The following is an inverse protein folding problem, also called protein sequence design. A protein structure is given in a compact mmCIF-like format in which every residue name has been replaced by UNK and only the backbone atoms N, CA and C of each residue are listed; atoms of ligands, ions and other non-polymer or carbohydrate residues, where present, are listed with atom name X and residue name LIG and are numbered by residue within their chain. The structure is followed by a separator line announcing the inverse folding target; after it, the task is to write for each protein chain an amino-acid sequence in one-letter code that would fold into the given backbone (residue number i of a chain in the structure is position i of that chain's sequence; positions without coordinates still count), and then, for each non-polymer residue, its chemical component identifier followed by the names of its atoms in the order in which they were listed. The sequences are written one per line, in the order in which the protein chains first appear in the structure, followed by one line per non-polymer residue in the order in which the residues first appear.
data_IF_430586485196
#
_entry.id   IF_430586485196
#
_cell.length_a   1.000
_cell.length_b   1.000
_cell.length_c   1.000
_cell.angle_alpha   90.00
_cell.angle_beta   90.00
_cell.angle_gamma   90.00
#
_symmetry.space_group_name_H-M   'P 1'
#
loop_
_entity.id
_entity.type
_entity.pdbx_description
1 polymer ?
#
# COMPACT_ATOMS: atom_id res chain seq x y z
N UNK A 1 50.68 -15.90 44.13
CA UNK A 1 50.58 -15.10 45.89
C UNK A 1 50.25 -13.31 45.40
N UNK A 2 49.25 -13.42 46.21
CA UNK A 2 48.95 -12.88 48.03
C UNK A 2 49.49 -11.69 47.64
N UNK A 3 48.63 -10.50 47.46
CA UNK A 3 48.06 -9.94 48.97
C UNK A 3 47.92 -8.46 49.21
N UNK A 4 47.69 -7.67 50.46
CA UNK A 4 46.35 -7.24 49.96
C UNK A 4 46.87 -5.69 49.82
N UNK A 5 45.44 -4.60 50.13
CA UNK A 5 44.26 -4.40 51.19
C UNK A 5 42.98 -3.50 50.93
N UNK A 6 42.10 -3.48 51.78
CA UNK A 6 41.18 -2.57 51.75
C UNK A 6 41.19 -2.12 53.04
N UNK A 7 39.87 -1.44 53.75
CA UNK A 7 37.79 -0.75 53.38
C UNK A 7 38.16 0.50 53.95
N UNK A 8 36.83 0.60 53.81
CA UNK A 8 36.23 0.95 55.10
C UNK A 8 35.82 3.19 54.71
N UNK A 9 34.75 3.82 55.18
CA UNK A 9 33.43 3.92 55.13
C UNK A 9 33.09 5.09 56.06
N UNK A 10 31.82 5.64 55.76
CA UNK A 10 31.42 6.86 56.76
C UNK A 10 30.38 7.31 56.10
N UNK A 11 28.87 7.45 56.93
CA UNK A 11 27.47 7.93 56.44
C UNK A 11 27.17 8.89 57.74
N UNK A 12 26.35 10.31 57.44
CA UNK A 12 25.72 10.77 58.12
C UNK A 12 24.48 11.33 57.83
N UNK A 13 23.66 11.62 59.14
CA UNK A 13 22.35 12.16 58.92
C UNK A 13 21.46 11.90 60.34
N UNK A 14 20.73 12.87 60.47
CA UNK A 14 19.22 13.32 60.71
C UNK A 14 18.76 14.48 60.83
N UNK A 15 17.45 14.60 60.41
CA UNK A 15 16.01 15.32 61.49
C UNK A 15 16.55 16.79 61.88
N UNK A 16 15.03 17.42 62.17
CA UNK A 16 13.64 17.38 62.44
C UNK A 16 12.53 18.35 62.36
N UNK A 17 11.32 18.07 62.62
CA UNK A 17 10.23 18.81 62.55
C UNK A 17 9.86 20.27 62.87
N UNK A 18 9.02 20.82 62.67
CA UNK A 18 7.81 21.67 63.39
C UNK A 18 7.08 22.58 62.38
N UNK A 19 5.74 23.29 62.16
CA UNK A 19 4.71 22.80 63.14
C UNK A 19 3.37 23.82 62.31
N UNK A 20 1.94 23.15 62.57
CA UNK A 20 0.90 24.47 61.81
C UNK A 20 0.46 25.34 62.57
N UNK A 21 -0.81 26.21 61.95
CA UNK A 21 -2.06 25.19 61.91
C UNK A 21 -3.02 25.90 60.84
N UNK A 22 -4.22 25.74 60.45
CA UNK A 22 -5.58 25.85 60.09
C UNK A 22 -6.10 26.68 59.28
N UNK A 23 -6.62 26.29 58.26
CA UNK A 23 -8.24 26.46 57.85
C UNK A 23 -9.07 27.19 57.26
N UNK A 24 -9.41 27.26 56.47
CA UNK A 24 -10.80 28.24 55.78
C UNK A 24 -11.73 26.64 55.21
N UNK A 25 -13.53 26.90 54.95
CA UNK A 25 -14.03 26.22 54.03
C UNK A 25 -14.85 27.51 53.63
N UNK A 26 -16.32 27.55 52.53
CA UNK A 26 -16.63 26.27 52.07
C UNK A 26 -17.14 27.02 50.80
N UNK A 27 -17.76 26.20 49.85
CA UNK A 27 -18.69 24.86 49.51
C UNK A 27 -18.40 23.94 48.32
N UNK A 28 -18.87 22.73 48.32
CA UNK A 28 -19.17 21.95 47.19
C UNK A 28 -20.29 22.39 46.45
N UNK A 29 -20.26 21.74 44.64
CA UNK A 29 -21.25 21.42 44.17
C UNK A 29 -21.05 21.02 43.66
N UNK A 30 -21.83 19.35 43.11
CA UNK A 30 -21.45 18.22 42.02
C UNK A 30 -22.71 17.56 41.92
N UNK A 31 -23.39 17.47 41.22
CA UNK A 31 -23.80 15.88 40.55
C UNK A 31 -22.94 15.09 39.81
N UNK A 32 -22.72 13.92 40.65
CA UNK A 32 -21.93 12.53 39.98
C UNK A 32 -23.14 11.76 39.54
N UNK A 33 -22.74 11.83 37.78
CA UNK A 33 -24.00 10.30 37.42
C UNK A 33 -22.95 9.30 37.31
N UNK A 34 -22.61 8.71 38.19
CA UNK A 34 -22.11 7.13 38.25
C UNK A 34 -23.09 5.81 37.65
N UNK A 35 -23.15 5.78 36.72
CA UNK A 35 -23.89 4.92 36.22
C UNK A 35 -22.94 3.25 36.16
N UNK A 36 -23.29 2.75 37.37
CA UNK A 36 -22.82 1.36 37.66
C UNK A 36 -23.55 0.45 36.77
N UNK A 37 -22.71 -0.37 36.43
CA UNK A 37 -23.18 -1.10 35.06
C UNK A 37 -23.74 -2.65 36.30
N UNK A 38 -24.55 -3.28 35.71
CA UNK A 38 -24.67 -4.85 36.36
C UNK A 38 -24.09 -5.81 35.78
N UNK A 39 -23.38 -6.32 36.59
CA UNK A 39 -22.44 -7.45 35.87
C UNK A 39 -23.42 -8.68 36.07
N UNK A 40 -23.79 -8.79 34.22
CA UNK A 40 -24.25 -10.29 33.68
C UNK A 40 -24.28 -10.21 32.55
N UNK A 41 -23.76 -11.66 32.12
CA UNK A 41 -24.09 -11.86 30.95
C UNK A 41 -25.62 -12.71 31.03
N UNK A 42 -26.74 -12.51 30.19
CA UNK A 42 -27.19 -13.86 29.16
C UNK A 42 -26.72 -13.79 28.01
N UNK A 43 -26.34 -15.02 27.39
CA UNK A 43 -27.40 -14.88 26.04
C UNK A 43 -28.71 -15.38 25.94
N UNK A 44 -29.08 -14.55 25.31
CA UNK A 44 -30.73 -14.26 24.79
C UNK A 44 -30.66 -13.80 23.02
N UNK A 45 -31.65 -14.29 22.21
CA UNK A 45 -31.57 -14.24 20.86
C UNK A 45 -32.92 -13.51 20.35
N UNK A 46 -32.90 -11.98 20.49
CA UNK A 46 -34.27 -11.50 20.06
C UNK A 46 -33.56 -9.76 20.26
N UNK A 47 -32.92 -9.36 19.03
CA UNK A 47 -32.86 -8.00 18.91
C UNK A 47 -33.58 -7.56 18.11
N UNK A 48 -34.28 -6.68 17.59
CA UNK A 48 -35.40 -6.08 17.12
C UNK A 48 -34.88 -4.70 16.88
N UNK A 49 -34.77 -4.55 15.35
CA UNK A 49 -34.23 -3.20 15.01
C UNK A 49 -35.57 -2.06 15.25
N UNK A 50 -37.06 -2.56 15.22
CA UNK A 50 -38.04 -1.74 15.34
C UNK A 50 -38.96 -0.83 16.54
N UNK A 51 -37.50 -1.42 17.52
CA UNK A 51 -38.27 -1.53 19.06
C UNK A 51 -37.43 -0.08 19.77
N UNK A 52 -36.67 0.17 18.52
CA UNK A 52 -35.60 1.28 19.48
C UNK A 52 -35.75 2.86 18.66
N UNK A 53 -37.08 2.90 18.85
CA UNK A 53 -37.08 4.69 18.41
C UNK A 53 -37.35 4.99 19.62
N UNK A 54 -36.73 6.88 19.11
CA UNK A 54 -37.15 8.00 20.57
C UNK A 54 -38.50 8.29 20.27
N UNK A 55 -39.10 9.47 21.51
CA UNK A 55 -40.47 9.50 21.82
C UNK A 55 -41.18 9.97 20.40
N UNK A 56 -40.33 10.52 19.08
CA UNK A 56 -41.13 10.84 17.66
C UNK A 56 -40.66 10.09 16.85
N UNK A 57 -40.33 8.50 16.95
CA UNK A 57 -40.82 7.17 16.26
C UNK A 57 -39.03 7.17 15.76
N UNK A 58 -38.06 8.32 15.46
CA UNK A 58 -36.71 8.16 14.74
C UNK A 58 -35.96 7.04 15.31
N UNK A 59 -34.85 6.78 14.57
CA UNK A 59 -33.81 6.04 14.80
C UNK A 59 -32.49 7.62 15.55
N UNK A 60 -31.88 7.20 16.40
CA UNK A 60 -30.84 7.87 17.13
C UNK A 60 -30.00 8.00 15.99
N UNK A 61 -29.59 9.39 16.12
CA UNK A 61 -28.76 10.09 15.33
C UNK A 61 -27.07 9.31 15.30
N UNK A 62 -26.37 8.94 15.91
CA UNK A 62 -25.89 7.88 16.14
C UNK A 62 -25.81 6.89 15.41
N UNK A 63 -27.12 6.08 14.64
CA UNK A 63 -27.04 5.07 14.04
C UNK A 63 -27.40 5.67 12.71
N UNK A 64 -27.01 7.08 12.43
CA UNK A 64 -27.58 7.60 10.98
C UNK A 64 -26.53 8.65 10.05
N UNK A 65 -25.55 8.05 10.51
CA UNK A 65 -24.49 7.84 9.52
C UNK A 65 -24.44 6.67 7.93
N UNK A 66 -25.21 7.61 7.24
CA UNK A 66 -26.57 6.98 6.35
C UNK A 66 -25.92 5.72 5.54
N UNK A 67 -26.62 4.90 5.50
CA UNK A 67 -26.60 3.44 4.75
C UNK A 67 -26.11 3.69 3.27
N UNK A 68 -26.68 5.02 2.74
CA UNK A 68 -26.60 5.37 1.55
C UNK A 68 -24.95 5.99 1.01
N UNK A 69 -24.93 6.43 1.82
CA UNK A 69 -23.15 6.46 2.04
C UNK A 69 -22.13 5.76 1.84
N UNK A 70 -22.20 4.77 2.39
CA UNK A 70 -21.54 3.47 2.86
C UNK A 70 -21.68 2.75 1.15
N UNK A 71 -22.89 3.09 0.80
CA UNK A 71 -23.63 1.99 -0.32
C UNK A 71 -23.08 2.93 -1.46
N UNK A 72 -23.13 4.22 -1.59
CA UNK A 72 -22.23 4.92 -2.65
C UNK A 72 -21.03 4.81 -2.69
N UNK A 73 -20.10 4.74 -1.63
CA UNK A 73 -18.89 4.77 -1.59
C UNK A 73 -18.05 3.20 -2.19
N UNK A 74 -19.03 2.59 -1.90
CA UNK A 74 -19.28 1.19 -2.04
C UNK A 74 -19.21 0.96 -3.85
N UNK A 75 -19.92 1.97 -4.56
CA UNK A 75 -20.42 1.82 -5.71
C UNK A 75 -19.82 2.95 -6.46
N UNK A 76 -19.46 3.46 -5.95
CA UNK A 76 -17.92 4.37 -6.64
C UNK A 76 -16.79 3.78 -6.80
N UNK A 77 -16.41 3.23 -5.76
CA UNK A 77 -14.97 2.12 -5.51
C UNK A 77 -15.62 1.15 -6.43
N UNK A 78 -16.36 0.38 -6.82
CA UNK A 78 -16.65 -0.70 -7.95
C UNK A 78 -16.68 -0.44 -9.30
N UNK A 79 -17.26 1.11 -10.05
CA UNK A 79 -17.04 1.87 -10.99
C UNK A 79 -15.77 2.32 -11.01
N UNK A 80 -15.05 2.60 -10.34
CA UNK A 80 -13.41 2.88 -10.29
C UNK A 80 -13.09 1.67 -10.81
N UNK A 81 -12.70 0.70 -10.30
CA UNK A 81 -12.16 -0.73 -10.36
C UNK A 81 -12.87 -1.18 -11.76
N UNK A 82 -13.98 -0.81 -12.19
CA UNK A 82 -13.97 -1.40 -13.32
C UNK A 82 -13.78 -0.65 -14.70
N UNK A 83 -13.56 0.83 -14.39
CA UNK A 83 -13.60 1.85 -15.64
C UNK A 83 -11.53 1.38 -15.33
N UNK A 84 -10.77 1.66 -14.49
CA UNK A 84 -9.37 1.32 -14.54
C UNK A 84 -8.78 -0.15 -14.97
N UNK A 85 -9.65 -1.38 -15.18
CA UNK A 85 -9.66 -2.23 -15.13
C UNK A 85 -9.26 -2.32 -16.71
N UNK A 86 -10.53 -2.18 -17.36
CA UNK A 86 -10.77 -1.67 -18.68
C UNK A 86 -9.94 -0.91 -19.52
N UNK A 87 -9.42 0.41 -18.73
CA UNK A 87 -8.17 0.97 -19.29
C UNK A 87 -7.07 0.08 -19.42
N UNK A 88 -6.11 -0.33 -18.30
CA UNK A 88 -5.23 -1.47 -18.63
C UNK A 88 -5.67 -2.77 -19.50
N UNK A 89 -6.53 -3.44 -19.41
CA UNK A 89 -7.30 -3.87 -20.73
C UNK A 89 -6.84 -3.28 -22.11
N UNK A 90 -7.77 -2.29 -22.24
CA UNK A 90 -7.36 -1.72 -23.16
C UNK A 90 -5.88 -1.31 -23.70
N UNK A 91 -5.14 -0.54 -22.84
CA UNK A 91 -3.33 -0.69 -23.04
C UNK A 91 -2.74 -1.59 -23.31
N UNK A 92 -2.88 -3.13 -22.88
CA UNK A 92 -2.32 -4.22 -22.92
C UNK A 92 -2.39 -4.38 -24.33
N UNK A 93 -4.06 -4.69 -24.52
CA UNK A 93 -4.29 -5.24 -25.98
C UNK A 93 -3.91 -3.96 -27.07
N UNK A 94 -4.09 -3.22 -27.44
CA UNK A 94 -3.26 -1.84 -28.01
C UNK A 94 -1.58 -1.79 -28.45
N UNK A 95 -1.05 -1.92 -27.03
CA UNK A 95 0.29 -2.49 -27.40
C UNK A 95 0.54 -3.63 -27.85
N UNK A 96 -0.05 -4.54 -27.53
CA UNK A 96 -0.17 -6.44 -27.80
C UNK A 96 -0.46 -6.00 -29.84
N UNK A 97 -1.20 -5.33 -29.77
CA UNK A 97 -2.03 -5.41 -31.39
C UNK A 97 -0.74 -4.54 -32.28
N UNK A 98 -0.19 -3.50 -31.64
CA UNK A 98 1.49 -2.68 -32.16
C UNK A 98 2.67 -3.63 -32.53
N UNK A 99 2.42 -5.14 -31.94
CA UNK A 99 3.18 -5.70 -32.40
C UNK A 99 3.99 -6.57 -33.14
N UNK A 100 2.73 -5.81 -34.26
CA UNK A 100 2.61 -6.33 -35.95
C UNK A 100 3.12 -5.36 -36.97
N UNK A 101 3.61 -4.20 -36.95
CA UNK A 101 4.67 -3.13 -37.14
C UNK A 101 5.72 -3.31 -37.24
N UNK A 102 6.08 -3.61 -38.52
CA UNK A 102 7.88 -4.07 -38.78
C UNK A 102 9.23 -3.62 -38.78
N UNK A 103 9.01 -2.18 -37.93
CA UNK A 103 9.36 -1.00 -37.15
C UNK A 103 9.62 -1.31 -35.86
N UNK A 104 8.34 -1.90 -35.13
CA UNK A 104 8.12 -2.14 -33.82
C UNK A 104 8.72 -3.88 -33.47
N UNK A 105 8.17 -4.54 -34.16
CA UNK A 105 8.89 -5.44 -34.28
C UNK A 105 10.29 -5.79 -34.10
N UNK A 106 11.28 -5.29 -34.36
CA UNK A 106 12.51 -4.69 -34.46
C UNK A 106 13.20 -4.15 -32.82
N UNK A 107 12.30 -3.91 -32.31
CA UNK A 107 12.83 -3.23 -31.03
C UNK A 107 12.06 -4.21 -29.87
N UNK A 108 10.82 -4.98 -30.68
CA UNK A 108 10.34 -6.14 -29.52
C UNK A 108 11.24 -7.44 -29.88
N UNK A 109 12.48 -7.32 -30.42
CA UNK A 109 13.18 -8.49 -30.70
C UNK A 109 13.72 -9.06 -29.12
N UNK A 110 13.88 -9.83 -29.20
CA UNK A 110 14.48 -11.12 -28.39
C UNK A 110 14.22 -10.80 -27.10
N UNK A 111 12.98 -11.33 -26.61
CA UNK A 111 11.87 -11.02 -25.43
C UNK A 111 10.86 -10.92 -25.12
N UNK A 112 10.71 -9.99 -26.91
CA UNK A 112 9.20 -9.31 -26.81
C UNK A 112 9.29 -8.33 -26.07
N UNK A 113 8.10 -7.64 -26.17
CA UNK A 113 7.76 -6.17 -24.97
C UNK A 113 7.68 -6.85 -23.82
N UNK A 114 7.65 -7.95 -23.33
CA UNK A 114 7.72 -8.80 -21.87
C UNK A 114 9.50 -8.72 -20.95
N UNK A 115 10.31 -7.86 -22.07
CA UNK A 115 11.67 -7.33 -21.22
C UNK A 115 11.07 -6.06 -20.71
N UNK A 116 10.46 -5.36 -20.87
CA UNK A 116 10.64 -3.89 -19.97
C UNK A 116 9.31 -4.46 -18.59
N UNK A 117 10.00 -4.00 -17.37
CA UNK A 117 9.34 -3.32 -16.68
C UNK A 117 7.86 -2.78 -16.58
N UNK A 118 7.70 -1.60 -17.26
CA UNK A 118 6.61 -0.72 -17.69
C UNK A 118 5.48 -1.91 -18.23
N UNK A 119 5.79 -3.02 -19.18
CA UNK A 119 4.62 -3.67 -19.86
C UNK A 119 4.58 -4.55 -18.76
N UNK A 120 5.46 -5.29 -18.08
CA UNK A 120 4.85 -5.92 -16.92
C UNK A 120 4.26 -5.00 -15.33
N UNK A 121 4.38 -4.17 -15.64
CA UNK A 121 3.79 -3.12 -14.47
C UNK A 121 2.39 -3.00 -14.77
N UNK A 122 2.06 -3.08 -16.51
CA UNK A 122 0.67 -2.67 -17.21
C UNK A 122 0.04 -4.08 -17.07
N UNK A 123 0.63 -4.93 -16.83
CA UNK A 123 -0.24 -6.45 -16.69
C UNK A 123 -0.24 -6.61 -15.39
N UNK A 124 0.28 -6.14 -14.77
CA UNK A 124 -0.01 -5.98 -13.12
C UNK A 124 -0.67 -5.14 -11.89
N UNK A 125 -0.60 -4.38 -13.21
CA UNK A 125 -2.29 -3.42 -12.66
C UNK A 125 -3.44 -4.07 -13.35
N UNK A 126 -3.49 -4.66 -14.38
CA UNK A 126 -4.55 -5.35 -14.85
C UNK A 126 -4.97 -6.38 -14.21
N UNK A 127 -4.41 -7.45 -13.41
CA UNK A 127 -4.64 -8.13 -13.09
C UNK A 127 -4.48 -8.10 -11.53
N UNK A 128 -4.44 -6.99 -10.94
CA UNK A 128 -5.15 -6.25 -10.22
C UNK A 128 -6.28 -5.43 -10.03
N UNK A 129 -6.42 -4.47 -10.39
CA UNK A 129 -7.87 -4.06 -10.85
C UNK A 129 -9.04 -5.03 -11.37
N UNK A 130 -8.68 -6.20 -12.12
CA UNK A 130 -9.17 -7.23 -12.24
C UNK A 130 -9.89 -7.67 -11.16
N UNK A 131 -9.05 -8.34 -10.22
CA UNK A 131 -9.08 -8.75 -8.70
C UNK A 131 -10.17 -8.01 -8.16
N UNK A 132 -9.27 -6.28 -7.82
CA UNK A 132 -10.41 -5.76 -6.69
C UNK A 132 -11.57 -5.77 -7.48
N UNK A 133 -11.75 -5.74 -9.02
CA UNK A 133 -13.34 -5.37 -9.70
C UNK A 133 -14.28 -6.66 -9.01
N UNK A 134 -13.62 -7.96 -9.13
CA UNK A 134 -14.28 -9.10 -9.03
C UNK A 134 -14.59 -9.27 -7.29
N UNK A 135 -13.54 -8.89 -6.70
CA UNK A 135 -13.94 -8.79 -5.24
C UNK A 135 -15.42 -7.99 -5.10
N UNK A 136 -15.49 -6.58 -5.44
CA UNK A 136 -16.35 -5.88 -5.24
C UNK A 136 -17.82 -6.29 -6.00
N UNK A 137 -17.72 -6.94 -7.25
CA UNK A 137 -18.79 -7.82 -7.41
C UNK A 137 -18.93 -8.61 -6.90
N UNK A 138 -18.38 -10.02 -6.47
CA UNK A 138 -18.61 -10.89 -5.55
C UNK A 138 -19.36 -10.55 -4.07
N UNK A 139 -18.67 -9.77 -3.24
CA UNK A 139 -19.19 -8.66 -2.50
C UNK A 139 -20.92 -8.40 -2.38
N UNK A 140 -20.93 -8.10 -3.88
CA UNK A 140 -22.83 -7.43 -3.82
C UNK A 140 -23.61 -8.96 -4.29
N UNK A 141 -22.93 -9.73 -5.01
CA UNK A 141 -24.01 -11.25 -5.29
C UNK A 141 -24.22 -11.56 -3.78
N UNK A 142 -23.23 -12.28 -3.16
CA UNK A 142 -23.11 -12.77 -2.17
C UNK A 142 -22.55 -12.45 -0.87
N UNK A 143 -22.32 -11.51 -0.32
CA UNK A 143 -22.62 -10.82 0.42
C UNK A 143 -21.16 -10.43 1.05
N UNK A 144 -20.79 -10.19 2.12
CA UNK A 144 -19.21 -10.64 2.83
C UNK A 144 -18.86 -11.76 3.57
N UNK A 145 -20.00 -12.89 3.35
CA UNK A 145 -19.73 -13.94 3.59
C UNK A 145 -19.00 -14.94 2.59
N UNK A 146 -17.42 -15.29 2.86
CA UNK A 146 -16.96 -16.22 2.14
C UNK A 146 -15.68 -15.49 0.60
N UNK A 147 -15.57 -14.28 1.28
CA UNK A 147 -14.69 -14.05 0.40
C UNK A 147 -13.62 -13.23 0.46
N UNK A 148 -12.66 -14.14 1.86
CA UNK A 148 -11.32 -13.68 3.09
C UNK A 148 -10.43 -13.97 1.97
N UNK A 149 -10.27 -15.33 0.87
CA UNK A 149 -8.70 -15.29 0.56
C UNK A 149 -8.89 -14.50 -0.50
N UNK A 150 -9.75 -14.45 -1.24
CA UNK A 150 -9.33 -12.84 -2.55
C UNK A 150 -9.05 -11.71 -1.86
N UNK A 151 -10.05 -10.81 -0.86
CA UNK A 151 -9.32 -9.81 -0.50
C UNK A 151 -7.68 -10.36 0.56
N UNK A 152 -7.30 -11.02 1.44
CA UNK A 152 -6.32 -11.13 1.25
C UNK A 152 -5.20 -11.47 0.17
N UNK A 153 -5.80 -11.59 -1.06
CA UNK A 153 -4.86 -11.99 -2.34
C UNK A 153 -4.25 -10.36 -3.19
N UNK A 154 -5.52 -9.93 -3.01
CA UNK A 154 -5.54 -8.49 -3.87
C UNK A 154 -4.83 -7.95 -2.42
N UNK A 155 -4.73 -7.74 -1.06
CA UNK A 155 -4.19 -6.93 -0.50
C UNK A 155 -2.41 -7.00 -0.59
N UNK A 156 -2.23 -8.71 -0.56
CA UNK A 156 -0.73 -9.13 -0.53
C UNK A 156 -0.35 -8.63 -2.11
N UNK A 157 -0.93 -8.78 -3.41
CA UNK A 157 -0.84 -8.20 -4.95
C UNK A 157 -0.60 -6.58 -4.90
N UNK A 158 -1.79 -6.10 -4.22
CA UNK A 158 -1.21 -4.63 -4.28
C UNK A 158 0.05 -4.16 -3.13
N UNK A 159 0.22 -4.36 -1.88
CA UNK A 159 0.98 -3.79 -0.75
C UNK A 159 2.37 -4.48 -0.94
N UNK A 160 2.73 -5.42 -1.84
CA UNK A 160 4.02 -6.38 -2.03
C UNK A 160 4.36 -6.01 -3.33
N UNK A 161 3.51 -5.51 -4.66
CA UNK A 161 4.19 -5.82 -5.93
C UNK A 161 3.40 -4.63 -6.61
N UNK A 162 1.94 -3.96 -6.79
CA UNK A 162 1.85 -3.38 -7.22
C UNK A 162 1.46 -1.58 -7.40
N UNK A 163 1.36 -1.34 -5.69
CA UNK A 163 1.87 -0.21 -5.61
C UNK A 163 3.58 0.01 -5.32
N UNK A 164 4.01 -0.47 -5.21
CA UNK A 164 5.41 -0.55 -4.80
C UNK A 164 6.02 -0.47 -6.76
N UNK A 165 5.38 -1.10 -7.40
CA UNK A 165 6.37 -1.44 -8.90
C UNK A 165 5.78 0.04 -9.54
N UNK A 166 4.20 0.17 -9.22
CA UNK A 166 3.94 1.38 -10.48
C UNK A 166 4.64 2.51 -9.98
N UNK A 167 4.68 3.14 -8.54
CA UNK A 167 5.76 4.02 -8.24
C UNK A 167 6.84 3.70 -8.34
N UNK A 168 7.88 2.74 -8.19
CA UNK A 168 8.96 2.50 -8.82
C UNK A 168 9.38 2.85 -10.43
N UNK A 169 8.69 2.14 -11.16
CA UNK A 169 8.13 2.65 -12.20
C UNK A 169 8.05 4.40 -13.13
N UNK A 170 6.86 5.17 -11.89
CA UNK A 170 7.00 6.08 -12.10
C UNK A 170 8.28 7.06 -11.67
N UNK A 171 8.50 6.98 -10.23
CA UNK A 171 9.99 7.72 -9.86
C UNK A 171 11.22 7.37 -11.25
N UNK A 172 10.97 6.62 -10.86
CA UNK A 172 12.46 6.14 -12.24
C UNK A 172 12.71 5.98 -13.24
N UNK A 173 11.48 6.31 -14.03
CA UNK A 173 11.42 6.45 -15.38
C UNK A 173 11.31 8.50 -15.56
N UNK A 174 10.72 9.14 -14.88
CA UNK A 174 10.82 10.66 -15.32
C UNK A 174 12.19 11.32 -14.45
N UNK A 175 12.83 10.45 -13.74
CA UNK A 175 14.19 11.18 -13.06
C UNK A 175 14.96 10.74 -14.00
N UNK A 176 14.91 9.54 -14.77
CA UNK A 176 15.75 8.85 -15.75
C UNK A 176 15.50 10.08 -17.26
N UNK A 177 14.04 9.82 -17.18
CA UNK A 177 13.85 10.85 -18.36
C UNK A 177 14.17 12.25 -18.78
N UNK A 178 14.05 13.34 -17.42
CA UNK A 178 14.29 14.06 -17.29
C UNK A 178 15.85 14.69 -17.13
N UNK A 179 16.96 13.92 -16.76
CA UNK A 179 17.97 13.64 -16.64
C UNK A 179 19.09 13.66 -18.04
N UNK A 180 18.66 12.75 -18.57
CA UNK A 180 18.89 11.95 -19.80
C UNK A 180 17.96 11.15 -20.28
N UNK A 181 16.81 11.20 -21.46
CA UNK A 181 15.91 10.50 -21.95
C UNK A 181 16.86 9.42 -22.58
N UNK A 182 17.84 9.34 -23.39
CA UNK A 182 18.43 8.06 -24.23
C UNK A 182 19.02 7.29 -23.06
N UNK A 183 18.79 7.49 -21.33
CA UNK A 183 19.05 6.36 -20.99
C UNK A 183 18.22 5.62 -20.91
N UNK A 184 16.92 5.92 -21.02
CA UNK A 184 15.45 4.66 -20.87
C UNK A 184 14.49 5.25 -21.78
N UNK A 185 13.99 6.03 -22.51
CA UNK A 185 13.22 6.79 -23.90
C UNK A 185 13.96 7.36 -25.05
N UNK A 186 14.82 6.94 -25.39
CA UNK A 186 15.93 7.28 -26.59
C UNK A 186 14.40 7.92 -27.62
N UNK A 187 14.99 9.24 -28.39
CA UNK A 187 14.35 10.03 -29.32
C UNK A 187 13.50 8.68 -30.37
N UNK A 188 14.43 7.64 -30.75
CA UNK A 188 13.80 6.85 -31.67
C UNK A 188 12.59 6.26 -31.57
N UNK A 189 12.10 6.25 -30.18
CA UNK A 189 10.61 5.94 -29.43
C UNK A 189 9.35 6.96 -29.82
N UNK A 190 9.74 7.82 -30.07
CA UNK A 190 8.76 8.92 -30.61
C UNK A 190 7.92 8.70 -31.84
N UNK A 191 8.92 8.43 -32.67
CA UNK A 191 8.15 8.20 -34.11
C UNK A 191 6.97 6.84 -34.27
N UNK A 192 7.48 6.09 -32.80
CA UNK A 192 6.94 4.67 -32.78
C UNK A 192 5.69 4.63 -31.42
N UNK A 193 5.75 4.94 -30.48
CA UNK A 193 4.63 5.44 -29.36
C UNK A 193 4.31 6.99 -29.07
N UNK A 194 3.04 7.23 -29.47
CA UNK A 194 2.81 8.07 -29.71
C UNK A 194 2.61 8.87 -28.03
N UNK A 195 2.90 10.48 -27.81
CA UNK A 195 2.90 11.25 -26.60
C UNK A 195 2.05 10.74 -25.79
N UNK A 196 0.74 10.78 -25.80
CA UNK A 196 0.24 10.21 -25.05
C UNK A 196 -0.18 8.70 -24.57
N UNK A 197 0.59 7.54 -25.00
CA UNK A 197 1.49 6.22 -24.48
C UNK A 197 2.23 6.57 -23.61
N UNK A 198 2.66 7.40 -23.48
CA UNK A 198 4.27 7.81 -22.92
C UNK A 198 3.80 7.70 -21.12
N UNK A 199 2.64 8.94 -21.39
CA UNK A 199 2.30 9.56 -20.09
C UNK A 199 1.16 8.81 -20.06
N UNK A 200 -0.08 7.46 -20.50
CA UNK A 200 -0.33 6.44 -20.12
C UNK A 200 0.50 4.81 -19.48
N UNK A 201 1.35 5.16 -20.15
CA UNK A 201 2.44 3.98 -19.30
C UNK A 201 3.22 4.68 -18.06
N UNK A 202 3.73 5.71 -18.11
CA UNK A 202 4.46 5.95 -16.94
C UNK A 202 4.03 7.10 -16.22
N UNK A 203 2.93 7.64 -16.38
CA UNK A 203 2.38 8.86 -15.64
C UNK A 203 0.98 7.90 -14.93
N UNK A 204 0.00 7.66 -15.87
CA UNK A 204 -0.78 7.37 -15.09
C UNK A 204 -0.76 6.44 -13.96
N UNK A 205 0.00 5.34 -14.32
CA UNK A 205 0.19 3.99 -13.34
C UNK A 205 -0.13 4.97 -11.86
N UNK A 206 0.79 5.74 -11.43
CA UNK A 206 1.04 6.47 -9.45
C UNK A 206 -0.46 6.94 -9.33
N UNK A 207 -0.85 7.97 -10.13
CA UNK A 207 -2.65 8.56 -9.70
C UNK A 207 -3.26 7.99 -9.45
N UNK A 208 -3.62 6.68 -10.14
CA UNK A 208 -4.42 5.34 -10.00
C UNK A 208 -3.72 4.59 -8.78
N UNK A 209 -3.02 4.18 -8.68
CA UNK A 209 -2.69 3.67 -6.86
C UNK A 209 -2.60 4.31 -6.01
N UNK A 210 -2.42 5.38 -6.31
CA UNK A 210 -3.05 6.31 -5.16
C UNK A 210 -3.74 6.50 -4.79
N UNK A 211 -5.04 6.79 -5.63
CA UNK A 211 -6.61 6.99 -5.28
C UNK A 211 -7.06 5.18 -4.94
N UNK A 212 -6.11 4.39 -5.40
CA UNK A 212 -6.48 3.10 -4.15
C UNK A 212 -6.90 3.42 -2.76
N UNK A 213 -5.36 3.52 -2.82
CA UNK A 213 -5.14 3.96 -1.67
C UNK A 213 -5.77 4.94 -0.13
N UNK A 214 -6.46 5.80 -1.37
CA UNK A 214 -7.45 6.48 -0.63
C UNK A 214 -9.24 6.12 -0.53
N UNK A 215 -9.18 4.99 -1.76
CA UNK A 215 -10.53 4.42 -1.61
C UNK A 215 -10.74 3.37 -0.23
N UNK A 216 -9.14 2.29 -0.69
CA UNK A 216 -9.69 1.24 0.39
C UNK A 216 -8.35 1.32 1.47
N UNK A 217 -8.54 0.36 2.46
CA UNK A 217 -8.14 0.08 3.69
C UNK A 217 -7.39 -1.23 3.24
N UNK A 218 -5.73 -1.14 2.77
CA UNK A 218 -5.24 -2.57 2.64
C UNK A 218 -4.17 -3.38 3.99
N UNK A 219 -4.46 -4.45 4.06
CA UNK A 219 -3.96 -5.40 4.79
C UNK A 219 -2.27 -5.17 4.37
N UNK A 220 -1.37 -4.99 4.72
CA UNK A 220 -0.31 -5.22 4.82
C UNK A 220 -0.26 -6.55 5.13
N UNK A 221 0.98 -7.57 5.10
CA UNK A 221 1.69 -8.02 5.43
C UNK A 221 2.79 -7.69 6.38
N UNK A 222 3.31 -8.77 7.46
CA UNK A 222 4.32 -8.99 8.29
C UNK A 222 5.46 -8.53 7.47
N UNK A 223 5.81 -7.33 7.70
CA UNK A 223 6.90 -6.23 6.59
C UNK A 223 8.32 -7.46 6.76
N UNK A 224 8.50 -8.35 7.38
CA UNK A 224 9.88 -9.21 6.39
C UNK A 224 9.04 -9.94 5.84
N UNK A 225 8.05 -10.55 5.40
CA UNK A 225 7.19 -11.24 4.59
C UNK A 225 7.25 -10.41 3.42
N UNK A 226 6.61 -9.03 3.49
CA UNK A 226 6.40 -8.58 2.44
C UNK A 226 7.87 -7.87 1.07
N UNK A 227 8.81 -7.27 2.28
CA UNK A 227 10.04 -7.37 1.51
C UNK A 227 10.72 -8.31 0.81
N UNK A 228 10.67 -9.78 1.23
CA UNK A 228 11.00 -10.84 0.91
C UNK A 228 10.20 -10.81 -0.25
N UNK A 229 9.16 -10.95 -0.36
CA UNK A 229 8.64 -11.34 -2.02
C UNK A 229 8.74 -9.99 -2.75
N UNK A 230 8.78 -8.79 -2.17
CA UNK A 230 9.89 -7.76 -3.50
C UNK A 230 10.92 -8.28 -3.84
N UNK A 231 11.64 -8.63 -2.80
CA UNK A 231 13.05 -8.91 -3.33
C UNK A 231 13.05 -10.00 -4.45
N UNK A 232 12.03 -11.53 -4.13
CA UNK A 232 12.12 -12.72 -5.26
C UNK A 232 11.78 -12.17 -6.56
N UNK A 233 10.11 -11.10 -6.75
CA UNK A 233 10.36 -10.58 -7.49
C UNK A 233 11.38 -9.27 -8.16
N UNK A 234 12.08 -9.11 -7.50
CA UNK A 234 13.43 -7.58 -7.96
C UNK A 234 13.99 -8.92 -8.85
N UNK A 235 14.66 -9.72 -7.88
CA UNK A 235 16.03 -10.59 -8.11
C UNK A 235 15.38 -11.44 -9.28
N UNK A 236 13.80 -11.86 -9.63
CA UNK A 236 13.82 -12.86 -10.74
C UNK A 236 13.57 -11.81 -12.19
N UNK A 237 13.29 -10.45 -12.34
CA UNK A 237 13.26 -9.24 -13.00
C UNK A 237 14.97 -8.94 -13.09
N UNK A 238 15.78 -9.21 -12.33
CA UNK A 238 17.00 -8.62 -12.65
C UNK A 238 17.86 -9.49 -13.65
N UNK A 239 17.51 -11.04 -12.80
CA UNK A 239 17.98 -12.49 -13.38
C UNK A 239 17.58 -12.41 -15.30
N UNK A 240 16.34 -12.18 -15.21
CA UNK A 240 15.71 -11.75 -16.51
C UNK A 240 16.62 -11.11 -17.55
N UNK A 241 16.49 -9.79 -17.00
CA UNK A 241 17.27 -8.93 -17.61
C UNK A 241 18.67 -9.52 -18.06
N UNK A 242 19.16 -9.70 -17.26
CA UNK A 242 20.70 -10.44 -17.44
C UNK A 242 20.84 -11.66 -17.96
N UNK A 243 20.27 -12.21 -18.54
CA UNK A 243 19.95 -13.26 -19.17
C UNK A 243 19.59 -13.33 -20.48
N UNK A 244 18.92 -12.21 -20.59
CA UNK A 244 18.84 -11.58 -22.11
C UNK A 244 19.79 -10.82 -22.75
N UNK A 245 21.07 -10.58 -21.82
CA UNK A 245 22.26 -9.35 -22.01
C UNK A 245 22.85 -10.77 -22.67
N UNK A 246 23.27 -11.99 -21.57
CA UNK A 246 23.85 -13.29 -21.90
C UNK A 246 23.71 -13.31 -23.31
N UNK A 247 22.23 -13.63 -23.27
CA UNK A 247 22.35 -14.51 -25.07
C UNK A 247 22.21 -13.47 -26.19
N UNK A 248 22.00 -12.28 -25.97
CA UNK A 248 22.13 -11.68 -26.68
C UNK A 248 23.14 -10.43 -26.79
N UNK A 249 24.05 -9.92 -26.23
CA UNK A 249 24.58 -8.71 -26.08
C UNK A 249 23.88 -7.60 -25.73
N UNK A 250 23.04 -7.66 -26.27
CA UNK A 250 21.69 -6.11 -25.81
C UNK A 250 21.10 -6.05 -24.80
N UNK A 251 21.22 -4.57 -24.16
CA UNK A 251 20.59 -4.57 -22.93
C UNK A 251 19.28 -3.89 -23.45
N UNK A 252 18.35 -4.18 -22.30
CA UNK A 252 16.88 -4.06 -22.27
C UNK A 252 16.96 -2.58 -22.01
N UNK A 253 17.81 -1.53 -21.21
CA UNK A 253 17.55 -0.32 -20.94
C UNK A 253 19.30 0.06 -21.45
N UNK A 254 19.51 1.21 -22.21
CA UNK A 254 20.52 1.89 -22.82
C UNK A 254 21.52 2.35 -21.13
N UNK A 255 20.56 2.86 -20.10
CA UNK A 255 21.57 2.94 -19.18
C UNK A 255 22.48 1.83 -18.68
N UNK A 256 21.81 0.50 -18.82
CA UNK A 256 22.93 -0.35 -18.33
C UNK A 256 24.34 -0.57 -19.39
N UNK A 257 23.90 -0.21 -20.65
CA UNK A 257 25.21 -0.06 -21.77
C UNK A 257 25.91 0.83 -20.96
N UNK A 258 25.98 1.82 -19.71
CA UNK A 258 26.79 2.99 -19.50
C UNK A 258 27.19 2.37 -17.99
N UNK A 259 27.27 1.79 -17.32
CA UNK A 259 27.50 0.55 -16.09
C UNK A 259 28.45 -0.68 -16.41
N UNK A 260 29.75 -0.01 -15.73
CA UNK A 260 30.52 -0.83 -15.45
C UNK A 260 30.11 -2.26 -14.68
N UNK A 261 30.61 -3.54 -14.32
CA UNK A 261 29.54 -4.72 -13.42
C UNK A 261 29.30 -4.15 -12.20
N UNK A 262 30.15 -3.48 -11.55
CA UNK A 262 30.30 -2.53 -9.97
C UNK A 262 29.24 -1.55 -10.15
N UNK A 263 29.56 -0.85 -11.44
CA UNK A 263 28.25 -0.03 -11.34
C UNK A 263 26.75 -0.41 -11.72
N UNK A 264 26.47 -1.76 -12.63
CA UNK A 264 25.46 -2.38 -12.69
C UNK A 264 24.38 -3.02 -11.19
N UNK A 265 25.81 -3.21 -10.38
CA UNK A 265 25.36 -4.13 -8.65
C UNK A 265 25.30 -3.07 -7.89
N UNK A 266 25.70 -2.01 -8.07
CA UNK A 266 25.29 -1.09 -7.58
C UNK A 266 23.67 -0.31 -7.98
N UNK A 267 23.50 0.08 -9.11
CA UNK A 267 22.31 0.60 -9.47
C UNK A 267 21.58 -0.49 -9.19
N UNK A 268 21.36 -1.88 -9.07
CA UNK A 268 20.14 -3.21 -9.06
C UNK A 268 19.82 -3.11 -6.85
N UNK A 269 21.21 -2.83 -6.24
CA UNK A 269 21.05 -2.54 -5.48
C UNK A 269 20.20 -1.59 -4.27
N UNK A 270 20.60 -0.35 -5.56
CA UNK A 270 19.90 0.96 -5.01
C UNK A 270 18.35 1.13 -5.32
N UNK A 271 18.13 0.08 -6.87
CA UNK A 271 17.14 0.05 -7.15
C UNK A 271 15.90 -0.57 -5.92
N UNK A 272 16.36 -1.98 -5.39
CA UNK A 272 15.79 -2.40 -4.57
C UNK A 272 15.83 -1.65 -3.12
N UNK A 273 16.50 -0.91 -2.70
CA UNK A 273 16.81 -0.19 -1.61
C UNK A 273 15.70 0.97 -1.58
N UNK A 274 15.21 1.50 -2.84
CA UNK A 274 14.27 2.47 -3.02
C UNK A 274 12.85 1.63 -3.33
N UNK A 275 12.51 0.77 -4.15
CA UNK A 275 11.53 -0.26 -3.85
C UNK A 275 11.37 -0.55 -2.95
N UNK A 276 12.15 -0.73 -1.76
CA UNK A 276 12.04 -1.54 -0.09
C UNK A 276 11.09 0.01 0.43
N UNK A 277 12.22 0.98 -0.01
CA UNK A 277 11.59 2.46 0.88
C UNK A 277 10.39 2.38 0.38
N UNK A 278 9.67 2.79 -1.02
CA UNK A 278 8.56 2.92 -1.56
C UNK A 278 7.35 1.82 -0.32
N UNK A 279 7.80 0.71 -0.43
CA UNK A 279 6.94 -0.18 0.04
C UNK A 279 6.47 0.15 2.13
N UNK A 280 7.50 0.95 2.33
CA UNK A 280 7.13 1.01 3.87
C UNK A 280 6.94 2.63 3.58
N UNK A 281 6.62 3.41 2.72
CA UNK A 281 6.02 4.58 2.39
C UNK A 281 4.66 4.21 2.34
N UNK A 282 4.29 2.85 1.43
CA UNK A 282 2.88 2.73 1.29
C UNK A 282 2.28 2.03 2.80
N UNK A 283 2.64 1.20 3.41
CA UNK A 283 3.00 1.00 5.14
C UNK A 283 2.87 1.87 5.62
N UNK A 284 3.29 2.97 6.01
CA UNK A 284 2.53 4.64 6.49
C UNK A 284 1.61 5.29 6.37
N UNK A 285 1.19 5.25 4.29
CA UNK A 285 0.35 5.56 4.22
C UNK A 285 -0.91 5.19 4.64
N UNK A 286 -1.45 3.92 3.99
CA UNK A 286 -2.05 3.32 4.21
C UNK A 286 -2.98 3.38 6.23
N UNK A 287 -1.86 2.94 7.23
CA UNK A 287 -1.72 3.75 8.12
C UNK A 287 -2.10 4.78 8.75
N UNK A 288 -1.57 6.05 7.94
CA UNK A 288 -2.09 7.33 8.17
C UNK A 288 -3.41 7.61 7.99
N UNK A 289 -3.98 7.14 6.47
CA UNK A 289 -5.09 7.20 6.04
C UNK A 289 -6.43 6.10 6.74
N UNK A 290 -5.91 4.84 7.45
CA UNK A 290 -6.71 3.90 8.16
C UNK A 290 -7.01 3.45 9.04
N UNK A 291 -5.66 3.74 9.75
CA UNK A 291 -5.06 3.15 11.46
C UNK A 291 -6.21 3.36 12.24
N UNK A 292 -7.04 4.25 12.63
CA UNK A 292 -8.45 4.02 13.38
C UNK A 292 -9.55 2.77 12.93
N UNK A 293 -9.61 3.25 11.68
CA UNK A 293 -10.38 1.85 11.55
C UNK A 293 -10.15 0.70 11.52
N UNK A 294 -8.73 0.59 11.23
CA UNK A 294 -7.58 -1.35 11.51
C UNK A 294 -7.90 -0.98 13.40
N UNK A 295 -7.68 -0.30 13.77
CA UNK A 295 -7.95 -0.57 15.16
C UNK A 295 -8.69 -1.20 16.20
N UNK A 296 -10.16 -1.53 15.94
CA UNK A 296 -11.33 -1.56 16.72
C UNK A 296 -11.27 -2.86 17.21
N UNK A 297 -11.03 -2.84 18.81
CA UNK A 297 -10.49 -3.88 19.55
C UNK A 297 -9.39 -4.07 20.43
N UNK A 298 -8.32 -2.80 20.58
CA UNK A 298 -7.68 -3.04 21.92
C UNK A 298 -7.88 -1.92 23.09
N UNK A 299 -8.65 -1.44 23.12
CA UNK A 299 -9.19 -0.57 24.68
C UNK A 299 -10.14 -1.29 24.77
N UNK A 300 -10.30 -2.49 25.39
CA UNK A 300 -11.16 -2.90 26.61
C UNK A 300 -10.33 -4.10 27.33
N UNK A 301 -10.00 -3.18 28.20
CA UNK A 301 -8.91 -3.72 29.76
C UNK A 301 -10.76 -3.79 30.00
#
# INVERSE_FOLDING_TARGET
MYHTSSPLSGSFCPAEAHSGPKAMQRPSLSPRHVYTQPSGKPQDSNWDPQKVKDARGKLPEAFRAPWSELAMRRTCTCIYHFLVWSWYIFLNYYISQQGGDHRKSKIFLNGGQWKYLTFLNLLLQAIFYGVACMEDVLKRIKGERDIKFMSAFRDLLFTTLAFPISTFVFLSFWTLFLYDRELVYPKALDGIFPEWMNHAMHTTILPFSLVEVVLRPHCYPLRKKGLTLLAVASLAYISRVLWIYSETGTWVYPVFARLSPVGLTAFFSLSYIFSASIYILGEKLNHWKWGDIMQPRKKRK
#
